data_IF_173784740453
#
_entry.id   IF_173784740453
#
_cell.length_a   1.000
_cell.length_b   1.000
_cell.length_c   1.000
_cell.angle_alpha   90.00
_cell.angle_beta   90.00
_cell.angle_gamma   90.00
#
_symmetry.space_group_name_H-M   'P 1'
#
loop_
_entity.id
_entity.type
_entity.pdbx_description
1 polymer ?
#
# COMPACT_ATOMS: atom_id res chain seq x y z
N UNK A 1 -7.43 23.23 -27.19
CA UNK A 1 -6.41 23.47 -26.55
C UNK A 1 -5.97 22.08 -26.26
N UNK A 2 -4.55 21.77 -26.44
CA UNK A 2 -3.96 20.38 -25.87
C UNK A 2 -4.25 20.27 -24.25
N UNK A 3 -4.52 18.95 -23.62
CA UNK A 3 -5.02 18.76 -22.59
C UNK A 3 -3.93 19.19 -21.87
N UNK A 4 -3.79 19.78 -20.76
CA UNK A 4 -2.54 20.08 -19.69
C UNK A 4 -1.93 19.06 -19.21
N UNK A 5 -0.60 19.35 -18.66
CA UNK A 5 0.54 18.12 -18.81
C UNK A 5 0.46 17.77 -17.41
N UNK A 6 0.34 16.35 -16.76
CA UNK A 6 -0.01 15.74 -15.42
C UNK A 6 0.58 16.30 -14.32
N UNK A 7 -0.04 17.07 -13.76
CA UNK A 7 0.85 17.79 -12.56
C UNK A 7 1.78 16.65 -11.50
N UNK A 8 3.20 17.14 -12.34
CA UNK A 8 4.15 16.47 -11.44
C UNK A 8 3.95 16.16 -9.76
N UNK A 9 3.49 15.24 -9.34
CA UNK A 9 3.29 14.99 -8.24
C UNK A 9 5.10 15.22 -7.36
N UNK A 10 5.93 16.41 -7.26
CA UNK A 10 6.83 16.27 -6.78
C UNK A 10 7.22 15.25 -5.35
N UNK A 11 8.08 14.22 -5.76
CA UNK A 11 8.32 13.50 -4.53
C UNK A 11 8.92 14.45 -3.44
N UNK A 12 7.94 15.09 -2.45
CA UNK A 12 8.43 15.79 -1.67
C UNK A 12 9.60 15.21 -0.58
N UNK A 13 10.72 15.39 -1.06
CA UNK A 13 12.24 14.83 0.19
C UNK A 13 12.34 16.58 0.85
N UNK A 14 12.50 15.86 1.92
CA UNK A 14 13.01 16.85 3.05
C UNK A 14 12.31 17.79 3.80
N UNK A 15 11.14 17.35 4.67
CA UNK A 15 10.34 18.38 5.51
C UNK A 15 8.88 18.08 5.26
N UNK A 16 8.00 17.59 4.54
CA UNK A 16 7.06 17.08 4.24
C UNK A 16 6.54 16.32 5.58
N UNK A 17 5.40 16.30 6.31
CA UNK A 17 4.56 15.50 7.62
C UNK A 17 4.52 14.23 6.51
N UNK A 18 4.75 13.06 7.15
CA UNK A 18 4.09 11.65 5.87
C UNK A 18 2.73 11.68 6.63
N UNK A 19 2.39 11.60 5.14
CA UNK A 19 0.46 11.20 5.25
C UNK A 19 0.52 9.91 6.40
N UNK A 20 -0.55 10.12 7.43
CA UNK A 20 -0.95 8.98 8.49
C UNK A 20 -2.27 8.69 8.39
N UNK A 21 -2.50 7.55 8.33
CA UNK A 21 -4.30 6.84 8.68
C UNK A 21 -4.70 8.01 9.27
N UNK A 22 -6.27 8.06 8.89
CA UNK A 22 -7.76 8.64 10.46
C UNK A 22 -7.21 6.74 11.11
N UNK A 23 -7.67 7.75 12.23
CA UNK A 23 -8.06 6.66 13.35
C UNK A 23 -8.62 5.26 12.97
N UNK A 24 -8.78 3.82 12.83
CA UNK A 24 -9.81 3.23 12.06
C UNK A 24 -11.11 3.27 13.03
N UNK A 25 -12.10 2.86 12.40
CA UNK A 25 -12.98 2.54 13.24
C UNK A 25 -13.19 1.72 14.52
N UNK A 26 -13.55 1.60 15.37
CA UNK A 26 -13.87 0.55 16.36
C UNK A 26 -15.45 0.28 16.70
N UNK A 27 -15.65 -1.13 16.69
CA UNK A 27 -16.61 -1.38 16.72
C UNK A 27 -16.28 -2.01 18.15
N UNK A 28 -17.14 -2.02 19.09
CA UNK A 28 -17.74 -2.62 20.64
C UNK A 28 -17.83 -3.61 20.00
N UNK A 29 -16.63 -4.90 20.46
CA UNK A 29 -16.73 -6.21 20.57
C UNK A 29 -16.04 -6.84 19.66
N UNK A 30 -15.62 -5.96 18.38
CA UNK A 30 -14.79 -6.39 17.30
C UNK A 30 -14.04 -5.07 16.75
N UNK A 31 -12.30 -5.52 17.15
CA UNK A 31 -11.44 -4.84 17.22
C UNK A 31 -11.27 -3.38 15.48
N UNK A 32 -10.51 -2.87 15.57
CA UNK A 32 -10.34 -1.89 14.48
C UNK A 32 -10.48 -2.36 13.10
N UNK A 33 -11.76 -1.35 12.39
CA UNK A 33 -12.16 -2.41 11.26
C UNK A 33 -11.19 -1.86 10.06
N UNK A 34 -10.50 -2.29 8.66
CA UNK A 34 -9.93 -2.00 8.02
C UNK A 34 -8.29 -1.90 7.99
N UNK A 35 -7.49 -1.27 6.72
CA UNK A 35 -6.27 -1.97 7.41
C UNK A 35 -5.65 -0.12 6.59
N UNK A 36 -4.54 0.18 7.72
CA UNK A 36 -3.95 1.79 7.44
C UNK A 36 -3.33 1.48 6.08
N UNK A 37 -4.07 1.80 5.05
CA UNK A 37 -2.88 1.96 3.76
C UNK A 37 -2.35 2.79 3.06
N UNK A 38 -1.16 3.17 2.83
CA UNK A 38 -0.26 3.37 2.52
C UNK A 38 0.03 3.65 1.28
N UNK A 39 0.29 4.53 0.42
CA UNK A 39 1.47 4.62 -1.29
C UNK A 39 2.47 5.27 -1.09
N UNK A 40 3.53 4.39 -1.48
CA UNK A 40 4.65 5.33 -1.72
C UNK A 40 5.02 5.08 -3.47
N UNK A 41 5.50 6.09 -3.78
CA UNK A 41 5.72 5.72 -5.25
C UNK A 41 7.37 6.51 -5.64
N UNK A 42 7.77 5.62 -6.30
CA UNK A 42 9.27 5.77 -6.21
C UNK A 42 9.95 6.76 -6.74
N UNK A 43 10.82 7.69 -6.49
CA UNK A 43 11.47 8.41 -6.71
C UNK A 43 12.03 8.59 -8.23
N UNK A 44 11.10 9.30 -9.04
CA UNK A 44 11.14 9.84 -10.29
C UNK A 44 12.79 9.47 -11.12
N UNK A 45 13.00 8.11 -11.69
CA UNK A 45 14.09 8.38 -12.50
C UNK A 45 13.92 7.92 -13.73
N UNK A 46 14.32 7.98 -14.94
CA UNK A 46 14.20 7.33 -16.82
C UNK A 46 14.20 6.06 -16.67
N UNK A 47 15.14 5.69 -15.86
CA UNK A 47 15.40 3.87 -16.23
C UNK A 47 14.38 2.82 -15.39
N UNK A 48 14.69 1.92 -15.96
CA UNK A 48 14.12 0.99 -15.60
C UNK A 48 14.38 0.25 -13.77
N UNK A 49 12.95 0.05 -13.27
CA UNK A 49 13.53 -0.18 -11.88
C UNK A 49 13.42 -2.31 -11.66
N UNK A 50 14.67 -2.69 -11.47
CA UNK A 50 14.67 -3.75 -10.93
C UNK A 50 14.21 -4.37 -9.55
N UNK A 51 14.29 -3.42 -8.73
CA UNK A 51 13.98 -3.49 -7.36
C UNK A 51 13.29 -2.28 -6.39
N UNK A 52 12.16 -2.16 -6.47
CA UNK A 52 11.24 -1.25 -5.55
C UNK A 52 12.45 -0.43 -4.04
N UNK A 53 12.42 0.55 -4.07
CA UNK A 53 12.99 0.82 -2.62
C UNK A 53 12.57 0.67 -1.70
N UNK A 54 13.33 0.42 -0.16
CA UNK A 54 12.16 0.55 0.97
C UNK A 54 11.18 1.03 1.31
N UNK A 55 10.26 0.32 1.37
CA UNK A 55 9.15 1.86 2.24
C UNK A 55 9.54 2.43 3.67
N UNK A 56 10.37 1.93 4.22
CA UNK A 56 11.32 2.26 5.29
C UNK A 56 11.80 3.56 5.01
N UNK A 57 12.17 3.76 3.77
CA UNK A 57 13.49 4.26 3.37
C UNK A 57 12.36 5.48 2.49
N UNK A 58 10.92 5.77 2.47
CA UNK A 58 9.97 6.57 1.95
C UNK A 58 8.73 7.36 2.92
N UNK A 59 8.59 8.56 2.17
CA UNK A 59 7.43 8.79 3.02
C UNK A 59 6.25 8.86 1.94
N UNK A 60 5.72 8.07 2.46
CA UNK A 60 3.97 8.03 2.26
C UNK A 60 3.43 9.69 1.83
N UNK A 61 2.90 8.91 0.68
CA UNK A 61 2.29 10.54 -0.35
C UNK A 61 0.61 10.67 -0.38
N UNK A 62 -0.22 9.25 0.13
CA UNK A 62 -1.22 8.93 0.49
C UNK A 62 -1.51 8.14 1.55
N UNK A 63 -2.52 7.89 2.00
CA UNK A 63 -2.86 7.35 3.23
C UNK A 63 -4.42 7.20 3.69
N UNK A 64 -5.08 6.13 3.33
CA UNK A 64 -6.09 5.87 3.68
C UNK A 64 -6.53 4.31 4.91
N UNK A 65 -7.47 4.34 5.28
CA UNK A 65 -8.34 3.01 6.20
C UNK A 65 -9.32 2.47 4.76
N UNK A 66 -8.61 1.36 4.30
CA UNK A 66 -9.38 0.64 3.53
C UNK A 66 -10.05 -0.44 3.76
N UNK A 67 -11.19 -1.25 3.41
CA UNK A 67 -11.73 -2.14 4.05
C UNK A 67 -11.67 -3.15 4.22
N UNK A 68 -10.64 -3.43 2.69
CA UNK A 68 -10.24 -4.81 1.98
C UNK A 68 -9.02 -4.47 1.45
N UNK A 69 -8.46 -5.55 1.33
CA UNK A 69 -6.65 -6.05 0.72
C UNK A 69 -7.32 -6.70 -0.48
N UNK A 70 -7.49 -6.12 -1.65
CA UNK A 70 -8.29 -6.61 -2.73
C UNK A 70 -7.51 -5.88 -3.92
N UNK A 71 -7.06 -6.04 -4.78
CA UNK A 71 -6.98 -5.14 -5.75
C UNK A 71 -7.24 -5.88 -7.36
N UNK A 72 -8.33 -6.53 -7.84
CA UNK A 72 -8.32 -7.68 -9.02
C UNK A 72 -8.13 -6.77 -9.97
N UNK A 73 -7.99 -5.27 -10.43
CA UNK A 73 -7.75 -5.23 -11.86
C UNK A 73 -7.37 -3.51 -11.33
N UNK A 74 -6.04 -2.96 -12.14
CA UNK A 74 -5.67 -1.48 -12.10
C UNK A 74 -6.41 -0.11 -12.39
N UNK A 75 -7.33 -0.76 -12.81
CA UNK A 75 -8.53 0.11 -12.91
C UNK A 75 -8.92 0.53 -11.60
N UNK A 76 -9.28 -0.12 -10.77
CA UNK A 76 -9.50 -0.11 -9.14
C UNK A 76 -8.34 0.07 -8.51
N UNK A 77 -7.48 0.30 -8.99
CA UNK A 77 -6.34 0.27 -7.96
C UNK A 77 -5.96 2.53 -8.66
N UNK A 78 -6.24 2.48 -9.63
CA UNK A 78 -5.75 3.79 -10.02
C UNK A 78 -7.22 5.00 -9.41
N UNK A 79 -8.21 4.05 -9.52
CA UNK A 79 -9.30 4.79 -8.82
C UNK A 79 -8.73 5.61 -7.06
N UNK A 80 -8.61 4.32 -6.98
CA UNK A 80 -8.39 4.34 -4.92
C UNK A 80 -7.21 5.29 -4.38
N UNK A 81 -5.76 5.10 -5.53
CA UNK A 81 -5.12 6.20 -5.83
C UNK A 81 -5.16 7.28 -6.12
N UNK A 82 -5.89 7.82 -6.72
CA UNK A 82 -6.88 9.00 -7.46
C UNK A 82 -5.37 9.76 -8.54
N UNK A 83 -4.59 8.17 -9.01
CA UNK A 83 -3.49 8.82 -10.03
C UNK A 83 -3.44 8.57 -11.36
N UNK A 84 -3.16 8.85 -12.48
CA UNK A 84 -2.76 9.04 -13.10
C UNK A 84 -1.84 7.72 -13.62
N UNK A 85 -0.78 7.66 -13.06
CA UNK A 85 0.61 6.83 -13.53
C UNK A 85 0.46 6.01 -12.41
N UNK A 86 0.58 4.41 -12.01
CA UNK A 86 0.69 3.79 -11.80
C UNK A 86 1.50 2.66 -11.73
N UNK A 87 2.30 2.96 -12.53
CA UNK A 87 3.88 1.77 -12.67
C UNK A 87 4.37 2.88 -11.96
N UNK A 88 5.10 2.01 -11.04
CA UNK A 88 6.17 2.18 -10.07
C UNK A 88 5.67 2.75 -9.00
N UNK A 89 4.64 2.04 -8.10
CA UNK A 89 4.18 2.31 -6.63
C UNK A 89 4.18 0.78 -5.67
N UNK A 90 4.52 1.13 -3.93
CA UNK A 90 4.43 -0.20 -3.51
C UNK A 90 3.20 0.80 -2.59
N UNK A 91 2.77 -0.27 -1.76
CA UNK A 91 1.65 -0.59 -0.63
C UNK A 91 1.91 -1.23 0.39
N UNK A 92 1.44 0.06 1.56
CA UNK A 92 1.69 -1.26 2.74
C UNK A 92 0.11 -1.28 3.62
N UNK A 93 -0.01 -2.08 3.86
CA UNK A 93 -1.34 -2.57 4.33
C UNK A 93 -1.00 -3.00 6.16
N UNK A 94 -1.41 -2.18 7.26
CA UNK A 94 -0.96 -2.62 8.54
C UNK A 94 -2.56 -2.43 9.10
N UNK A 95 -2.59 -3.43 9.84
CA UNK A 95 -3.73 -3.36 10.62
C UNK A 95 -4.44 -5.32 11.72
N UNK A 96 -5.21 -5.31 12.05
CA UNK A 96 -5.16 -6.50 12.74
C UNK A 96 -6.04 -7.68 12.07
N UNK A 97 -5.91 -8.56 12.21
CA UNK A 97 -6.83 -9.65 11.57
C UNK A 97 -7.41 -10.25 12.63
N UNK A 98 -8.96 -10.28 12.71
CA UNK A 98 -9.15 -10.86 14.02
C UNK A 98 -9.85 -13.05 13.97
N UNK A 99 -8.83 -13.38 14.53
CA UNK A 99 -9.70 -14.94 14.44
C UNK A 99 -10.29 -15.63 15.61
N UNK A 100 -11.76 -15.71 15.06
CA UNK A 100 -12.52 -15.63 15.78
C UNK A 100 -12.53 -17.64 16.29
N UNK A 101 -12.11 -18.35 15.75
CA UNK A 101 -11.88 -19.41 16.13
C UNK A 101 -10.12 -19.75 16.20
N UNK A 102 -9.72 -20.55 17.05
CA UNK A 102 -8.53 -20.85 17.21
C UNK A 102 -8.29 -22.00 16.40
N UNK A 103 -6.69 -22.22 15.83
CA UNK A 103 -6.60 -23.22 14.75
C UNK A 103 -5.40 -22.99 14.30
N UNK A 104 -4.77 -23.78 13.13
CA UNK A 104 -3.80 -23.65 12.31
C UNK A 104 -4.57 -23.21 10.89
N UNK A 105 -3.63 -21.82 10.76
CA UNK A 105 -3.93 -21.28 9.39
C UNK A 105 -2.61 -20.94 8.41
N UNK A 106 -2.88 -20.97 7.26
CA UNK A 106 -2.11 -20.90 5.89
C UNK A 106 -2.27 -19.76 5.68
N UNK A 107 -1.49 -18.97 4.99
CA UNK A 107 -1.61 -17.69 4.39
C UNK A 107 -0.81 -17.80 2.85
N UNK A 108 -1.85 -17.52 2.09
CA UNK A 108 -1.39 -17.05 0.48
C UNK A 108 -1.56 -15.43 -0.05
N UNK A 109 -0.80 -15.12 -0.60
CA UNK A 109 -0.42 -13.76 -0.84
C UNK A 109 -0.69 -14.00 -2.73
N UNK A 110 -0.82 -12.79 -3.45
CA UNK A 110 -0.86 -13.02 -4.85
C UNK A 110 -0.70 -11.18 -5.45
N UNK A 111 0.46 -11.24 -6.41
CA UNK A 111 0.60 -9.59 -6.65
C UNK A 111 0.92 -9.90 -8.12
N UNK A 112 1.50 -8.44 -9.13
CA UNK A 112 2.44 -9.25 -10.14
C UNK A 112 3.50 -8.76 -10.11
N UNK A 113 3.81 -7.45 -9.14
CA UNK A 113 5.39 -7.28 -8.59
C UNK A 113 5.59 -7.23 -7.56
N UNK A 114 5.17 -8.22 -6.87
CA UNK A 114 6.04 -9.21 -5.37
C UNK A 114 4.67 -8.63 -4.14
N UNK A 115 4.86 -9.42 -3.13
CA UNK A 115 4.16 -8.86 -2.10
C UNK A 115 4.83 -9.71 -0.63
N UNK A 116 4.41 -9.57 0.06
CA UNK A 116 5.17 -9.84 1.78
C UNK A 116 4.15 -9.95 2.53
N UNK A 117 3.85 -10.74 3.30
CA UNK A 117 2.69 -10.55 4.40
C UNK A 117 3.76 -10.98 5.93
N UNK A 118 3.51 -9.95 6.49
CA UNK A 118 3.92 -10.32 7.96
C UNK A 118 2.94 -10.43 8.84
N UNK A 119 2.81 -11.12 10.26
CA UNK A 119 1.93 -11.86 11.02
C UNK A 119 2.82 -11.63 12.83
N UNK A 120 2.52 -11.07 13.25
CA UNK A 120 3.23 -10.24 14.33
C UNK A 120 4.63 -10.21 14.07
N UNK A 121 5.07 -9.47 12.96
CA UNK A 121 6.30 -9.35 13.13
C UNK A 121 7.04 -10.18 12.25
N UNK A 122 6.58 -11.30 12.22
CA UNK A 122 7.07 -12.61 11.00
C UNK A 122 7.13 -12.60 9.79
N UNK A 123 7.55 -12.72 8.84
CA UNK A 123 7.23 -13.01 7.67
C UNK A 123 6.22 -14.48 7.08
N UNK A 124 5.11 -14.72 7.31
CA UNK A 124 4.64 -15.74 6.96
C UNK A 124 4.00 -16.40 5.21
N UNK A 125 4.02 -14.95 4.52
CA UNK A 125 4.10 -15.48 2.93
C UNK A 125 4.47 -13.97 2.56
N UNK A 126 5.27 -14.72 1.16
CA UNK A 126 6.02 -14.35 0.17
C UNK A 126 5.06 -14.24 -0.98
N UNK A 127 5.63 -13.97 -2.26
CA UNK A 127 5.53 -13.70 -3.85
C UNK A 127 6.43 -13.13 -4.06
N UNK A 128 7.75 -13.51 -4.98
CA UNK A 128 8.72 -12.76 -5.50
C UNK A 128 8.27 -12.02 -6.36
N UNK A 129 8.80 -10.53 -6.80
CA UNK A 129 7.75 -10.20 -8.07
C UNK A 129 9.81 -8.62 -8.20
N UNK A 130 8.90 -8.26 -9.06
CA UNK A 130 9.99 -7.24 -10.08
C UNK A 130 10.64 -6.17 -9.49
#
# INVERSE_FOLDING_TARGET
APPAPPKRLRGRTAGGKACTCPAPRVIKGSGPEGYCTKWFFSPMGSGVIRKFPDVSDLLPQRAIVAPKIEFLRDKEFARLAGLAHFDRVALTYEGILQVKQGGDYFFCVTSDDGAHLYVDGKEVASRPGL
#
